data_IF_045827651450
#
_entry.id   IF_045827651450
#
_cell.length_a   1.000
_cell.length_b   1.000
_cell.length_c   1.000
_cell.angle_alpha   90.00
_cell.angle_beta   90.00
_cell.angle_gamma   90.00
#
_symmetry.space_group_name_H-M   'P 1'
#
loop_
_entity.id
_entity.type
_entity.pdbx_description
1 polymer ?
#
# COMPACT_ATOMS: atom_id res chain seq x y z
N UNK A 1 7.01 26.00 24.85
CA UNK A 1 7.55 25.21 23.76
C UNK A 1 6.85 23.80 23.88
N UNK A 2 6.08 23.69 22.83
CA UNK A 2 5.81 22.17 23.39
C UNK A 2 6.46 21.06 22.64
N UNK A 3 7.28 20.22 23.17
CA UNK A 3 8.21 18.96 22.40
C UNK A 3 7.32 18.13 22.09
N UNK A 4 7.71 18.41 20.49
CA UNK A 4 7.05 17.42 19.64
C UNK A 4 7.12 15.79 20.28
N UNK A 5 6.27 15.59 20.75
CA UNK A 5 6.35 13.80 20.56
C UNK A 5 6.92 13.68 19.75
N UNK A 6 8.15 12.06 20.22
CA UNK A 6 8.34 11.64 18.36
C UNK A 6 7.17 10.78 18.58
N UNK A 7 7.17 10.13 17.06
CA UNK A 7 5.74 9.10 17.12
C UNK A 7 6.41 7.84 17.35
N UNK A 8 5.83 7.00 18.02
CA UNK A 8 6.42 5.99 18.84
C UNK A 8 6.22 5.03 17.68
N UNK A 9 5.50 4.95 16.93
CA UNK A 9 5.53 4.11 15.45
C UNK A 9 5.81 4.66 14.37
N UNK A 10 6.43 4.35 13.32
CA UNK A 10 6.73 4.64 11.73
C UNK A 10 6.57 3.69 10.60
N UNK A 11 4.99 4.00 10.07
CA UNK A 11 4.43 3.03 9.14
C UNK A 11 4.68 3.62 7.42
N UNK A 12 5.18 2.84 7.04
CA UNK A 12 5.12 3.32 5.48
C UNK A 12 4.32 2.72 4.79
N UNK A 13 3.58 3.81 4.30
CA UNK A 13 2.20 3.60 2.95
C UNK A 13 3.17 3.68 1.72
N UNK A 14 3.62 2.35 0.86
CA UNK A 14 4.33 2.04 0.02
C UNK A 14 3.07 2.09 -1.30
N UNK A 15 2.83 3.24 -2.16
CA UNK A 15 1.76 3.26 -3.62
C UNK A 15 2.86 2.71 -4.57
N UNK A 16 1.84 1.64 -5.57
CA UNK A 16 2.85 1.22 -6.89
C UNK A 16 3.59 2.65 -7.66
N UNK A 17 2.94 3.57 -7.67
CA UNK A 17 3.56 4.66 -7.88
C UNK A 17 3.03 6.22 -7.27
N UNK A 18 3.97 7.25 -7.41
CA UNK A 18 3.68 7.98 -6.74
C UNK A 18 2.87 8.98 -7.81
N UNK A 19 1.54 9.98 -7.70
CA UNK A 19 0.94 11.12 -8.45
C UNK A 19 -0.10 10.15 -9.10
N UNK A 20 -0.67 9.30 -8.46
CA UNK A 20 -2.21 8.22 -8.79
C UNK A 20 -2.63 8.82 -7.79
N UNK A 21 -4.09 9.40 -8.11
CA UNK A 21 -5.04 9.84 -7.30
C UNK A 21 -6.00 8.95 -6.03
N UNK A 22 -6.12 7.49 -6.59
CA UNK A 22 -6.32 6.64 -5.78
C UNK A 22 -5.38 6.18 -4.67
N UNK A 23 -4.11 5.85 -4.82
CA UNK A 23 -2.63 5.74 -3.40
C UNK A 23 -3.15 7.22 -3.25
N UNK A 24 -2.63 8.79 -3.70
CA UNK A 24 -2.79 9.47 -2.59
C UNK A 24 -4.36 10.13 -1.59
N UNK A 25 -5.47 9.50 -2.47
CA UNK A 25 -6.55 8.91 -1.49
C UNK A 25 -6.43 8.00 -0.07
N UNK A 26 -5.95 7.15 -0.53
CA UNK A 26 -5.35 6.10 0.63
C UNK A 26 -4.27 6.86 1.43
N UNK A 27 -3.63 7.63 1.10
CA UNK A 27 -2.76 8.20 2.17
C UNK A 27 -3.07 9.63 2.80
N UNK A 28 -4.52 9.95 2.18
CA UNK A 28 -5.04 10.87 3.33
C UNK A 28 -6.11 10.05 4.48
N UNK A 29 -6.36 8.86 3.90
CA UNK A 29 -7.22 8.31 5.04
C UNK A 29 -6.18 7.61 5.94
N UNK A 30 -4.92 7.37 5.61
CA UNK A 30 -3.90 6.83 6.24
C UNK A 30 -3.33 7.96 7.34
N UNK A 31 -3.07 9.31 6.98
CA UNK A 31 -2.88 10.17 7.86
C UNK A 31 -4.34 10.53 9.15
N UNK A 32 -5.20 10.55 8.29
CA UNK A 32 -6.72 10.82 9.24
C UNK A 32 -6.84 9.43 9.93
N UNK A 33 -6.73 9.04 9.90
CA UNK A 33 -6.09 7.35 11.21
C UNK A 33 -5.23 7.47 12.07
N UNK A 34 -3.53 8.28 11.55
CA UNK A 34 -2.51 7.96 12.32
C UNK A 34 -2.91 9.30 13.33
N UNK A 35 -3.61 10.12 13.23
CA UNK A 35 -4.19 11.11 14.29
C UNK A 35 -4.89 10.95 15.34
N UNK A 36 -6.21 10.57 14.74
CA UNK A 36 -6.92 9.53 15.41
C UNK A 36 -6.30 8.64 16.38
N UNK A 37 -5.27 7.78 16.07
CA UNK A 37 -4.97 6.68 17.07
C UNK A 37 -4.07 7.61 17.74
N UNK A 38 -3.28 8.43 17.69
CA UNK A 38 -1.74 9.32 18.54
C UNK A 38 -0.56 8.46 18.19
N UNK A 39 0.64 8.91 18.17
CA UNK A 39 1.76 8.32 18.41
C UNK A 39 2.18 7.43 17.14
N UNK A 40 1.59 7.98 16.06
CA UNK A 40 2.09 6.71 14.79
C UNK A 40 2.24 8.10 13.36
N UNK A 41 3.35 7.85 13.40
CA UNK A 41 3.78 8.52 12.05
C UNK A 41 3.77 7.77 10.51
N UNK A 42 2.61 8.14 9.38
CA UNK A 42 2.50 7.81 8.19
C UNK A 42 3.52 8.28 7.44
N UNK A 43 4.13 7.41 6.92
CA UNK A 43 5.12 7.92 5.69
C UNK A 43 4.74 7.22 4.15
N UNK A 44 4.20 8.18 3.61
CA UNK A 44 3.92 8.15 2.22
C UNK A 44 4.74 7.47 0.95
N UNK A 45 5.12 6.66 0.63
CA UNK A 45 6.44 6.80 -0.56
C UNK A 45 5.95 5.96 -1.78
N UNK A 46 6.77 6.12 -2.51
CA UNK A 46 6.57 5.23 -3.38
C UNK A 46 7.71 5.51 -4.78
N UNK A 47 7.56 4.43 -5.92
CA UNK A 47 8.48 4.96 -7.24
C UNK A 47 7.92 6.10 -7.87
N UNK A 48 8.58 6.89 -8.64
CA UNK A 48 7.99 7.67 -9.92
C UNK A 48 7.37 6.89 -11.40
N UNK A 49 7.93 5.59 -11.06
CA UNK A 49 7.59 4.32 -12.20
C UNK A 49 6.82 3.15 -11.51
N UNK A 50 6.16 2.59 -12.72
CA UNK A 50 5.31 1.55 -12.01
C UNK A 50 5.99 0.66 -12.09
N UNK A 51 7.58 0.38 -11.55
CA UNK A 51 8.21 -1.18 -11.54
C UNK A 51 8.54 -1.67 -10.07
N UNK A 52 8.47 -3.31 -10.40
CA UNK A 52 9.21 -3.65 -9.26
C UNK A 52 10.46 -3.77 -8.72
N UNK A 53 11.53 -2.79 -9.86
CA UNK A 53 12.72 -2.75 -9.21
C UNK A 53 12.86 -1.18 -8.57
N UNK A 54 12.02 -0.41 -8.76
CA UNK A 54 11.43 1.07 -8.03
C UNK A 54 11.03 0.79 -6.55
N UNK A 55 10.15 -0.44 -6.51
CA UNK A 55 9.62 -0.53 -4.89
C UNK A 55 10.54 -0.95 -4.64
N UNK A 56 11.13 -1.96 -4.94
CA UNK A 56 12.48 -2.65 -3.99
C UNK A 56 13.55 -1.36 -3.66
N UNK A 57 14.12 -0.55 -4.37
CA UNK A 57 14.44 0.15 -4.18
C UNK A 57 14.04 1.40 -2.81
N UNK A 58 12.65 1.54 -3.04
CA UNK A 58 11.98 2.13 -1.65
C UNK A 58 11.94 1.05 -0.52
N UNK A 59 11.96 0.09 -0.83
CA UNK A 59 11.79 -1.11 0.56
C UNK A 59 13.21 -1.07 1.32
N UNK A 60 14.53 -1.18 0.53
CA UNK A 60 15.87 -1.34 0.92
C UNK A 60 15.50 0.45 1.71
N UNK A 61 15.43 1.54 0.88
CA UNK A 61 15.49 2.82 1.92
C UNK A 61 14.89 2.84 2.81
N UNK A 62 13.41 1.99 2.94
CA UNK A 62 12.61 1.65 4.17
C UNK A 62 13.21 0.89 5.96
N UNK A 63 14.18 0.35 5.22
CA UNK A 63 14.69 -0.75 5.55
C UNK A 63 16.13 0.13 6.61
N UNK A 64 16.50 0.99 5.70
CA UNK A 64 17.82 1.87 6.01
C UNK A 64 17.28 3.03 7.27
N UNK A 65 16.19 3.13 6.86
CA UNK A 65 15.28 4.30 7.95
C UNK A 65 15.02 3.59 9.14
N UNK A 66 15.03 2.27 9.37
CA UNK A 66 14.00 1.56 10.64
C UNK A 66 12.90 2.10 11.10
N UNK A 67 12.27 1.82 9.67
CA UNK A 67 10.19 1.49 10.03
C UNK A 67 10.02 0.61 10.78
N UNK A 68 8.88 0.79 11.52
CA UNK A 68 8.34 -0.03 12.08
C UNK A 68 7.86 -1.34 11.52
N UNK A 69 6.95 -0.95 10.57
CA UNK A 69 5.98 -1.29 9.61
C UNK A 69 6.31 -0.70 7.50
N UNK A 70 5.36 -1.69 7.17
CA UNK A 70 5.21 -1.03 5.59
C UNK A 70 4.23 -2.28 5.26
N UNK A 71 3.56 -1.40 4.72
CA UNK A 71 1.76 -1.64 3.82
C UNK A 71 2.05 -1.17 2.47
N UNK A 72 2.50 -1.97 1.75
CA UNK A 72 2.88 -2.19 0.38
C UNK A 72 1.58 -2.92 -0.59
N UNK A 73 1.39 -1.55 -1.71
CA UNK A 73 0.82 -2.13 -2.75
C UNK A 73 1.40 -2.38 -3.82
N UNK A 74 1.68 -3.57 -4.16
CA UNK A 74 3.13 -4.26 -5.07
C UNK A 74 2.67 -3.86 -6.44
N UNK A 75 3.75 -3.87 -7.08
CA UNK A 75 3.87 -3.91 -8.74
C UNK A 75 3.89 -4.95 -9.54
N UNK A 76 4.54 -6.03 -8.49
CA UNK A 76 5.00 -7.52 -8.74
C UNK A 76 4.67 -8.41 -7.63
N UNK A 77 3.67 -9.35 -7.38
CA UNK A 77 3.57 -9.82 -6.16
C UNK A 77 4.95 -10.94 -5.67
N UNK A 78 5.70 -10.97 -6.97
CA UNK A 78 6.85 -12.10 -6.65
C UNK A 78 7.83 -11.20 -6.29
N UNK A 79 8.44 -10.15 -7.41
CA UNK A 79 9.85 -9.95 -7.54
C UNK A 79 10.47 -9.12 -6.34
N UNK A 80 8.92 -8.49 -5.22
CA UNK A 80 9.53 -7.56 -4.28
C UNK A 80 9.46 -8.76 -3.11
N UNK A 81 9.45 -10.05 -3.05
CA UNK A 81 9.51 -10.69 -1.93
C UNK A 81 10.93 -10.59 -1.54
N UNK A 82 11.83 -10.78 -2.32
CA UNK A 82 13.20 -11.11 -1.61
C UNK A 82 13.40 -9.86 -0.54
N UNK A 83 13.43 -8.59 -1.30
CA UNK A 83 13.10 -7.22 -0.40
C UNK A 83 12.19 -7.34 0.92
N UNK A 84 11.34 -7.71 0.74
CA UNK A 84 10.09 -7.29 2.10
C UNK A 84 10.43 -8.70 3.01
N UNK A 85 11.29 -9.68 2.86
CA UNK A 85 11.72 -10.74 3.67
C UNK A 85 12.93 -10.06 3.86
N UNK A 86 13.84 -9.69 3.85
CA UNK A 86 14.76 -8.60 4.50
C UNK A 86 14.37 -7.50 5.27
N UNK A 87 13.49 -7.05 5.32
CA UNK A 87 12.60 -6.11 6.07
C UNK A 87 11.83 -7.21 7.02
N UNK A 88 11.18 -7.85 6.85
CA UNK A 88 10.89 -8.86 7.71
C UNK A 88 12.19 -9.62 8.45
N UNK A 89 13.24 -9.74 8.54
CA UNK A 89 14.26 -9.94 9.17
C UNK A 89 14.78 -9.12 10.06
N UNK A 90 14.50 -7.92 9.85
CA UNK A 90 15.11 -6.62 10.41
C UNK A 90 14.01 -6.49 11.73
N UNK A 91 12.74 -6.99 11.90
CA UNK A 91 11.61 -7.12 12.52
C UNK A 91 10.81 -6.10 12.14
N UNK A 92 10.69 -5.25 10.97
CA UNK A 92 9.41 -4.45 10.17
C UNK A 92 8.10 -5.55 9.76
N UNK A 93 7.56 -5.05 10.28
CA UNK A 93 6.22 -5.97 10.03
C UNK A 93 5.65 -5.59 8.56
N UNK A 94 5.17 -6.58 7.80
CA UNK A 94 4.82 -6.31 6.68
C UNK A 94 3.53 -6.88 6.21
N UNK A 95 2.89 -5.79 5.59
CA UNK A 95 1.28 -6.02 5.09
C UNK A 95 1.37 -5.80 3.35
N UNK A 96 0.21 -6.20 2.81
CA UNK A 96 0.19 -6.07 1.43
C UNK A 96 -1.36 -5.60 1.72
N UNK A 97 -1.94 -4.65 0.64
CA UNK A 97 -2.85 -3.82 0.27
C UNK A 97 -3.48 -3.74 -1.10
N UNK A 98 -4.68 -3.77 -1.44
CA UNK A 98 -4.93 -3.42 -3.03
C UNK A 98 -4.23 -4.44 -3.84
N UNK A 99 -3.09 -4.47 -4.43
CA UNK A 99 -2.30 -5.21 -5.18
C UNK A 99 -1.35 -6.26 -4.09
N UNK A 100 -1.51 -7.65 -4.77
CA UNK A 100 -1.36 -8.55 -3.16
C UNK A 100 0.42 -8.50 -3.58
N UNK A 101 1.41 -8.69 -2.28
CA UNK A 101 2.21 -9.80 -2.36
C UNK A 101 2.09 -11.25 -2.37
N UNK A 102 2.79 -12.08 -2.88
CA UNK A 102 3.07 -13.38 -2.65
C UNK A 102 3.00 -13.96 -0.71
N UNK A 103 2.38 -14.68 -0.09
CA UNK A 103 2.19 -15.17 0.88
C UNK A 103 3.20 -15.17 1.51
N UNK A 104 4.26 -15.48 1.40
CA UNK A 104 5.75 -15.97 2.06
C UNK A 104 6.44 -14.28 2.03
N UNK A 105 5.89 -13.43 1.61
CA UNK A 105 5.93 -11.64 1.64
C UNK A 105 5.64 -10.88 2.46
N UNK A 106 4.41 -11.70 3.33
CA UNK A 106 3.87 -10.67 3.91
C UNK A 106 3.12 -11.57 5.48
N UNK A 107 2.20 -11.06 6.14
CA UNK A 107 1.70 -11.25 7.14
C UNK A 107 0.35 -11.29 7.19
N UNK A 108 -0.54 -10.46 6.66
CA UNK A 108 -1.61 -10.13 6.07
C UNK A 108 -1.75 -8.98 4.54
N UNK A 109 -2.96 -9.35 3.78
CA UNK A 109 -3.39 -9.07 2.59
C UNK A 109 -5.01 -8.33 2.69
N UNK A 110 -4.32 -6.76 2.91
CA UNK A 110 -5.87 -6.18 2.97
C UNK A 110 -6.55 -6.14 1.36
N UNK A 111 -7.87 -6.32 0.97
CA UNK A 111 -8.23 -6.79 0.30
C UNK A 111 -9.22 -5.95 -0.08
N UNK A 112 -9.46 -4.54 -0.80
CA UNK A 112 -10.63 -3.64 -0.77
C UNK A 112 -11.78 -4.25 -1.37
N UNK A 113 -12.02 -4.95 -2.14
CA UNK A 113 -13.06 -5.66 -2.74
C UNK A 113 -12.26 -6.81 -3.61
N UNK A 114 -13.06 -8.07 -3.81
CA UNK A 114 -12.94 -8.84 -4.71
C UNK A 114 -12.89 -8.79 -5.94
N UNK A 115 -12.01 -9.45 -7.01
CA UNK A 115 -12.26 -8.96 -8.37
C UNK A 115 -14.07 -9.62 -8.90
N UNK A 116 -13.91 -10.35 -8.43
CA UNK A 116 -15.59 -11.67 -8.72
C UNK A 116 -16.36 -10.29 -8.51
N UNK A 117 -16.73 -9.35 -7.37
CA UNK A 117 -16.84 -8.44 -6.89
C UNK A 117 -16.92 -7.10 -7.99
N UNK A 118 -16.25 -6.77 -8.18
CA UNK A 118 -15.35 -5.70 -9.09
C UNK A 118 -16.26 -6.19 -10.55
N UNK A 119 -15.79 -7.19 -11.05
CA UNK A 119 -16.26 -7.49 -12.56
C UNK A 119 -18.12 -7.28 -12.46
N UNK A 120 -18.57 -7.96 -11.60
CA UNK A 120 -19.92 -7.61 -11.69
C UNK A 120 -20.33 -6.30 -11.64
N UNK A 121 -19.99 -6.08 -10.69
CA UNK A 121 -20.11 -4.37 -10.67
C UNK A 121 -19.86 -3.54 -12.02
N UNK A 122 -18.83 -3.67 -12.58
CA UNK A 122 -18.54 -3.15 -14.33
C UNK A 122 -19.75 -3.64 -15.09
N UNK A 123 -19.89 -4.82 -14.93
CA UNK A 123 -20.87 -5.28 -15.46
C UNK A 123 -22.38 -4.52 -15.66
N UNK A 124 -22.86 -4.56 -14.27
CA UNK A 124 -24.02 -3.57 -14.02
C UNK A 124 -23.91 -2.26 -14.46
N UNK A 125 -23.22 -1.99 -14.11
CA UNK A 125 -22.89 -0.27 -14.34
C UNK A 125 -23.07 -0.29 -15.93
N UNK A 126 -22.30 -0.81 -16.86
CA UNK A 126 -22.84 -0.82 -17.76
C UNK A 126 -23.53 -1.40 -18.75
N UNK A 127 -24.67 -2.33 -18.22
CA UNK A 127 -25.98 -2.40 -18.28
C UNK A 127 -26.95 -1.46 -18.05
N UNK A 128 -26.76 -0.99 -16.73
CA UNK A 128 -27.81 0.70 -16.63
C UNK A 128 -27.35 1.31 -18.12
N UNK A 129 -26.21 1.89 -18.65
CA UNK A 129 -25.98 2.67 -19.49
C UNK A 129 -26.33 2.42 -21.11
N UNK A 130 -26.69 1.56 -20.53
CA UNK A 130 -27.12 0.77 -22.26
C UNK A 130 -28.70 -0.31 -22.40
N UNK A 131 -29.75 0.75 -22.40
CA UNK A 131 -30.81 0.37 -22.02
C UNK A 131 -31.94 -0.51 -22.69
N UNK A 132 -30.91 -0.68 -24.21
CA UNK A 132 -31.17 -1.57 -25.27
C UNK A 132 -30.33 -3.02 -25.59
N UNK A 133 -29.24 -3.15 -24.44
CA UNK A 133 -28.37 -4.17 -24.83
C UNK A 133 -27.13 -4.20 -26.02
N UNK A 134 -27.19 -2.68 -26.39
CA UNK A 134 -26.83 -2.48 -27.61
C UNK A 134 -25.91 -1.15 -27.49
N UNK A 135 -24.54 -1.83 -27.56
CA UNK A 135 -23.31 -0.49 -27.43
C UNK A 135 -22.37 -0.74 -28.86
#
# INVERSE_FOLDING_TARGET
ATAAQSADMKIALVAKSLGNGFFEAANKGAQEAAKELGGVEVIYTGPTTTTAEGQIEVINSLIAQGVDAIAISANDPDAVVPALKKAAQRGIKVISWDSGVAAEGRIVHLNPSSNDLIGKMCLTLAAHHLPDGKG
#
